data_IF_671647821710
#
_entry.id   IF_671647821710
#
_cell.length_a   1.000
_cell.length_b   1.000
_cell.length_c   1.000
_cell.angle_alpha   90.00
_cell.angle_beta   90.00
_cell.angle_gamma   90.00
#
_symmetry.space_group_name_H-M   'P 1'
#
loop_
_entity.id
_entity.type
_entity.pdbx_description
1 polymer ?
#
# COMPACT_ATOMS: atom_id res chain seq x y z
N UNK A 1 10.35 -17.81 11.72
CA UNK A 1 10.55 -16.64 11.84
C UNK A 1 9.55 -16.31 13.52
N UNK A 2 9.42 -15.30 14.48
CA UNK A 2 8.45 -15.08 15.21
C UNK A 2 7.30 -14.58 14.93
N UNK A 3 6.00 -14.85 15.36
CA UNK A 3 5.15 -14.35 15.03
C UNK A 3 4.85 -12.81 15.56
N UNK A 4 5.26 -12.25 16.43
CA UNK A 4 5.66 -11.20 16.78
C UNK A 4 6.10 -10.32 15.69
N UNK A 5 7.02 -10.71 14.94
CA UNK A 5 7.75 -9.60 13.76
C UNK A 5 6.12 -9.39 12.86
N UNK A 6 6.00 -9.85 12.04
CA UNK A 6 4.63 -10.47 11.68
C UNK A 6 3.61 -9.33 12.05
N UNK A 7 3.12 -9.28 13.42
CA UNK A 7 2.55 -8.50 14.14
C UNK A 7 2.99 -6.98 13.88
N UNK A 8 4.61 -6.50 14.05
CA UNK A 8 5.05 -5.81 14.19
C UNK A 8 4.51 -4.60 12.48
N UNK A 9 5.29 -6.08 11.83
CA UNK A 9 5.12 -5.62 10.46
C UNK A 9 3.66 -4.86 10.04
N UNK A 10 2.59 -5.50 10.22
CA UNK A 10 1.52 -5.41 10.29
C UNK A 10 0.81 -4.09 10.67
N UNK A 11 1.28 -3.75 12.19
CA UNK A 11 0.98 -2.91 12.84
C UNK A 11 1.51 -1.63 12.27
N UNK A 12 3.15 -1.61 11.74
CA UNK A 12 3.19 -0.36 11.37
C UNK A 12 3.14 -0.16 10.39
N UNK A 13 2.84 -1.20 8.93
CA UNK A 13 2.55 -1.03 7.89
C UNK A 13 1.06 -0.86 7.45
N UNK A 14 0.42 -1.37 8.68
CA UNK A 14 -1.34 -0.86 8.70
C UNK A 14 -1.20 0.57 9.33
N UNK A 15 -0.62 1.23 9.72
CA UNK A 15 -0.67 2.71 10.55
C UNK A 15 -0.40 3.42 9.74
N UNK A 16 0.18 3.21 8.68
CA UNK A 16 1.60 3.97 7.27
C UNK A 16 0.27 4.24 6.70
N UNK A 17 -0.09 2.81 6.03
CA UNK A 17 -1.40 3.13 5.49
C UNK A 17 -2.70 3.73 5.50
N UNK A 18 -3.26 3.64 6.48
CA UNK A 18 -4.13 4.33 6.74
C UNK A 18 -4.02 5.64 7.37
N UNK A 19 -2.58 6.45 7.74
CA UNK A 19 -2.24 7.71 8.31
C UNK A 19 -2.37 8.44 6.59
N UNK A 20 -1.59 7.89 5.62
CA UNK A 20 -1.52 8.41 4.08
C UNK A 20 -3.19 8.24 3.84
N UNK A 21 -3.75 7.16 3.90
CA UNK A 21 -5.33 6.99 3.42
C UNK A 21 -5.79 8.63 3.63
N UNK A 22 -5.69 8.79 5.06
CA UNK A 22 -6.57 10.02 5.92
C UNK A 22 -5.95 11.33 5.44
N UNK A 23 -5.23 11.27 4.92
CA UNK A 23 -4.00 12.89 4.47
C UNK A 23 -4.20 12.99 3.41
N UNK A 24 -4.47 11.82 2.52
CA UNK A 24 -4.93 12.36 0.67
C UNK A 24 -6.50 12.77 1.33
N UNK A 25 -7.52 12.24 2.03
CA UNK A 25 -8.90 12.39 1.98
C UNK A 25 -9.07 13.99 2.28
N UNK A 26 -7.64 14.56 3.49
CA UNK A 26 -8.20 15.87 3.83
C UNK A 26 -7.15 16.80 2.67
N UNK A 27 -6.35 16.47 2.34
CA UNK A 27 -5.83 17.16 1.16
C UNK A 27 -6.56 17.54 -0.60
N UNK A 28 -7.98 16.04 -0.67
CA UNK A 28 -8.72 16.27 -1.35
C UNK A 28 -9.72 16.98 -1.34
N UNK A 29 -9.68 17.21 -0.10
CA UNK A 29 -11.11 18.27 0.77
C UNK A 29 -10.45 19.74 0.99
N UNK A 30 -9.57 19.75 1.29
CA UNK A 30 -9.18 21.15 1.25
C UNK A 30 -7.91 21.81 0.29
N UNK A 31 -7.65 21.00 -0.81
CA UNK A 31 -6.41 21.31 -1.39
C UNK A 31 -5.12 21.27 -1.16
N UNK A 32 -4.18 20.95 -2.19
CA UNK A 32 -2.50 21.08 -1.67
C UNK A 32 -2.02 22.05 -0.68
N UNK A 33 -1.08 21.36 0.22
CA UNK A 33 -0.67 22.04 1.35
C UNK A 33 0.61 22.06 1.10
N UNK A 34 1.74 23.04 0.89
CA UNK A 34 2.72 23.10 0.49
C UNK A 34 3.73 22.37 1.54
N UNK A 35 3.84 22.09 2.70
CA UNK A 35 4.81 21.56 3.97
C UNK A 35 4.56 19.84 3.44
N UNK A 36 3.63 18.98 2.68
CA UNK A 36 3.27 18.18 2.39
C UNK A 36 3.53 17.77 0.76
N UNK A 37 4.05 18.81 -0.10
CA UNK A 37 4.39 18.18 -1.59
C UNK A 37 5.59 17.27 -1.11
N UNK A 38 6.83 17.76 0.08
CA UNK A 38 7.66 16.91 -0.25
C UNK A 38 7.48 15.27 -0.03
N UNK A 39 6.49 15.04 0.49
CA UNK A 39 6.00 13.59 0.60
C UNK A 39 4.77 13.01 -0.13
N UNK A 40 5.09 13.87 -1.77
CA UNK A 40 3.89 13.36 -2.90
C UNK A 40 2.44 12.56 -2.86
N UNK A 41 2.22 13.05 -1.92
CA UNK A 41 0.60 12.97 -1.48
C UNK A 41 -0.20 13.76 -2.24
N UNK A 42 -0.70 12.77 -3.55
CA UNK A 42 -1.50 13.84 -4.11
C UNK A 42 -3.26 13.77 -3.30
N UNK A 43 -3.97 14.91 -3.26
CA UNK A 43 -5.15 14.52 -2.81
C UNK A 43 -6.42 13.64 -4.27
N UNK A 44 -6.37 12.25 -3.52
CA UNK A 44 -7.17 11.64 -4.70
C UNK A 44 -8.07 10.76 -3.14
N UNK A 45 -9.35 10.63 -3.47
CA UNK A 45 -10.06 9.74 -2.97
C UNK A 45 -10.14 8.35 -2.56
N UNK A 46 -10.21 8.44 -4.11
CA UNK A 46 -10.00 6.87 -4.73
C UNK A 46 -9.09 6.05 -3.69
N UNK A 47 -7.58 6.80 -4.34
CA UNK A 47 -6.24 5.90 -3.95
C UNK A 47 -6.45 6.15 -2.33
N UNK A 48 -6.74 7.37 -1.87
CA UNK A 48 -6.97 7.33 0.05
C UNK A 48 -7.62 6.10 0.39
N UNK A 49 -9.09 6.17 -0.43
CA UNK A 49 -9.97 4.71 0.20
C UNK A 49 -8.74 3.25 0.49
N UNK A 50 -8.45 3.34 -0.59
CA UNK A 50 -7.55 1.85 -0.90
C UNK A 50 -6.57 1.68 -0.22
N UNK A 51 -5.89 2.95 0.50
CA UNK A 51 -4.89 2.96 1.53
C UNK A 51 -5.78 2.77 2.86
N UNK A 52 -6.97 3.16 2.51
CA UNK A 52 -7.53 3.02 4.10
C UNK A 52 -8.18 1.44 4.71
N UNK A 53 -8.74 1.03 3.10
CA UNK A 53 -9.11 -0.07 3.35
C UNK A 53 -7.41 -1.53 3.76
N UNK A 54 -6.40 -1.55 2.82
CA UNK A 54 -5.50 -1.86 2.86
C UNK A 54 -4.89 -1.81 5.00
N UNK A 55 -4.66 -0.51 5.03
CA UNK A 55 -4.77 -0.50 6.50
C UNK A 55 -5.89 -1.17 7.77
N UNK A 56 -6.74 -0.69 7.11
CA UNK A 56 -7.72 -1.47 8.13
C UNK A 56 -7.73 -3.13 7.84
N UNK A 57 -7.41 -3.76 6.98
CA UNK A 57 -6.90 -5.28 7.13
C UNK A 57 -5.92 -5.73 7.87
N UNK A 58 -4.68 -4.89 7.21
CA UNK A 58 -3.35 -5.17 8.16
C UNK A 58 -3.56 -5.11 9.68
N UNK A 59 -4.79 -4.15 10.24
CA UNK A 59 -4.63 -3.67 11.59
C UNK A 59 -5.77 -4.71 12.21
N UNK A 60 -6.70 -5.06 10.98
CA UNK A 60 -7.73 -6.04 12.14
C UNK A 60 -7.07 -7.28 12.08
N UNK A 61 -5.90 -7.70 11.47
CA UNK A 61 -4.42 -8.70 11.53
C UNK A 61 -4.45 -8.65 12.78
N UNK A 62 -3.43 -7.87 12.87
CA UNK A 62 -2.52 -7.33 14.41
C UNK A 62 -3.33 -7.33 15.20
N UNK A 63 -4.86 -6.90 15.45
CA UNK A 63 -5.52 -6.52 16.34
C UNK A 63 -5.86 -8.38 16.83
N UNK A 64 -6.60 -8.94 15.63
CA UNK A 64 -6.57 -10.49 16.21
C UNK A 64 -6.20 -11.34 16.78
N UNK A 65 -4.39 -11.07 16.24
CA UNK A 65 -3.20 -11.92 16.43
C UNK A 65 -2.53 -11.51 17.94
N UNK A 66 -2.89 -10.51 18.16
CA UNK A 66 -2.41 -9.68 19.74
C UNK A 66 -3.27 -10.44 20.56
N UNK A 67 -4.90 -10.78 20.21
CA UNK A 67 -5.64 -11.61 21.48
C UNK A 67 -5.30 -12.67 21.40
N UNK A 68 -4.91 -13.27 21.13
CA UNK A 68 -4.12 -15.00 20.83
C UNK A 68 -5.18 -15.45 19.65
N UNK A 69 -6.09 -14.74 19.01
CA UNK A 69 -6.67 -15.80 17.88
C UNK A 69 -5.92 -16.31 16.50
N UNK A 70 -5.80 -17.27 16.40
CA UNK A 70 -5.01 -18.40 15.22
C UNK A 70 -5.11 -17.63 13.95
N UNK A 71 -6.74 -17.24 14.06
CA UNK A 71 -7.24 -16.63 13.02
C UNK A 71 -6.67 -14.94 12.80
N UNK A 72 -6.03 -14.44 12.54
CA UNK A 72 -5.19 -13.05 12.78
C UNK A 72 -4.23 -12.90 11.63
N UNK A 73 -3.71 -14.26 11.54
CA UNK A 73 -3.08 -13.97 10.69
C UNK A 73 -3.27 -14.23 8.37
N UNK A 74 -4.20 -14.89 8.48
CA UNK A 74 -4.53 -14.32 7.11
C UNK A 74 -5.02 -13.63 6.98
N UNK A 75 -5.52 -12.20 7.68
CA UNK A 75 -5.20 -10.79 7.76
C UNK A 75 -4.23 -9.87 7.33
N UNK A 76 -3.42 -10.37 7.94
CA UNK A 76 -1.77 -9.66 7.37
C UNK A 76 -1.76 -10.20 6.04
N UNK A 77 -1.82 -11.25 5.70
CA UNK A 77 -1.11 -11.86 4.42
C UNK A 77 -2.32 -11.51 3.44
N UNK A 78 -3.66 -11.07 3.79
CA UNK A 78 -4.45 -10.36 2.32
C UNK A 78 -3.91 -8.80 2.59
N UNK A 79 -3.60 -8.64 3.99
CA UNK A 79 -3.07 -6.70 3.97
C UNK A 79 -2.18 -6.65 2.67
N UNK A 80 -0.77 -7.67 3.03
CA UNK A 80 0.09 -8.10 2.43
C UNK A 80 0.07 -7.44 0.78
N UNK A 81 -1.19 -8.61 0.43
CA UNK A 81 -1.61 -8.90 -1.06
C UNK A 81 -2.11 -8.15 -1.71
N UNK A 82 -3.01 -7.03 -1.02
CA UNK A 82 -3.88 -5.84 -0.69
C UNK A 82 -2.66 -5.09 -1.60
N UNK A 83 -1.62 -4.58 -0.42
CA UNK A 83 -0.66 -3.45 -0.52
C UNK A 83 0.29 -4.19 -1.56
N UNK A 84 0.52 -4.99 -2.42
CA UNK A 84 1.43 -5.29 -3.23
C UNK A 84 0.54 -5.64 -4.84
N UNK A 85 -0.54 -5.82 -4.56
CA UNK A 85 -1.41 -5.99 -5.71
C UNK A 85 -1.94 -4.67 -6.21
N UNK A 86 -2.62 -4.01 -5.84
CA UNK A 86 -2.30 -2.47 -5.80
C UNK A 86 -1.81 -1.54 -6.21
N UNK A 87 -0.03 -1.86 -5.38
CA UNK A 87 0.99 -1.38 -6.10
C UNK A 87 1.65 -1.47 -7.50
N UNK A 88 0.93 -2.87 -7.58
CA UNK A 88 1.44 -3.36 -8.82
C UNK A 88 0.68 -2.59 -10.15
N UNK A 89 -0.88 -2.37 -9.57
CA UNK A 89 -1.39 -1.95 -10.87
C UNK A 89 -1.30 -0.36 -10.74
N UNK A 90 -0.69 0.47 -9.76
CA UNK A 90 0.08 2.00 -9.94
C UNK A 90 1.27 1.68 -10.67
N UNK A 91 1.99 1.09 -10.61
CA UNK A 91 3.40 0.73 -11.14
C UNK A 91 2.81 0.31 -13.13
N UNK A 92 1.83 -0.61 -13.00
CA UNK A 92 1.49 -0.43 -14.59
C UNK A 92 1.10 0.61 -15.03
N UNK A 93 0.11 1.68 -14.23
CA UNK A 93 0.01 2.67 -14.79
C UNK A 93 0.78 3.83 -14.81
N UNK A 94 1.71 4.11 -14.28
CA UNK A 94 2.82 4.80 -14.68
C UNK A 94 3.77 4.23 -15.39
N UNK A 95 3.76 2.57 -15.87
CA UNK A 95 4.49 2.67 -16.72
C UNK A 95 3.89 2.42 -18.41
N UNK A 96 2.61 2.67 -17.99
CA UNK A 96 1.73 3.14 -19.68
C UNK A 96 1.90 4.97 -19.84
N UNK A 97 1.77 5.67 -18.61
CA UNK A 97 2.12 6.97 -18.65
C UNK A 97 3.41 7.21 -19.65
N UNK A 98 4.53 6.54 -18.89
CA UNK A 98 5.86 6.76 -19.18
C UNK A 98 5.64 6.51 -21.02
N UNK A 99 5.09 5.55 -21.41
CA UNK A 99 5.21 4.69 -22.81
C UNK A 99 4.37 5.51 -23.67
N UNK A 100 2.97 6.24 -23.05
CA UNK A 100 2.37 7.05 -24.16
C UNK A 100 3.40 8.30 -24.56
N UNK A 101 3.77 9.05 -23.07
CA UNK A 101 5.07 9.63 -23.70
C UNK A 101 6.53 9.77 -24.58
N UNK A 102 6.80 8.74 -24.48
CA UNK A 102 7.33 8.16 -24.94
C UNK A 102 6.84 7.80 -26.79
N UNK A 103 5.85 7.29 -26.65
CA UNK A 103 5.51 7.40 -28.28
C UNK A 103 4.65 8.53 -29.11
N UNK A 104 3.93 9.45 -28.26
CA UNK A 104 3.73 10.64 -28.43
C UNK A 104 4.40 11.87 -29.21
N UNK A 105 5.52 11.44 -27.95
CA UNK A 105 6.64 12.48 -28.23
C UNK A 105 6.42 13.74 -27.18
N UNK A 106 5.10 13.69 -26.27
CA UNK A 106 4.65 14.96 -25.29
C UNK A 106 5.88 15.02 -23.73
N UNK A 107 6.89 14.93 -23.68
CA UNK A 107 7.97 14.57 -22.79
C UNK A 107 7.55 16.17 -21.91
N UNK A 108 7.37 16.94 -22.51
CA UNK A 108 7.50 18.62 -21.57
C UNK A 108 5.87 18.82 -20.79
N UNK A 109 5.00 18.14 -20.83
CA UNK A 109 4.37 17.88 -19.73
C UNK A 109 4.16 16.51 -18.36
N UNK A 110 4.85 15.58 -18.86
CA UNK A 110 4.92 14.61 -18.25
C UNK A 110 5.88 14.57 -16.94
N UNK A 111 5.60 15.07 -15.85
CA UNK A 111 6.35 15.21 -15.04
C UNK A 111 6.14 13.54 -13.77
N UNK A 112 7.06 12.88 -13.76
CA UNK A 112 7.38 11.48 -12.97
C UNK A 112 6.69 11.26 -11.54
N UNK A 113 6.97 12.94 -10.84
CA UNK A 113 6.45 12.94 -9.31
C UNK A 113 5.43 13.17 -9.35
N UNK A 114 4.31 13.63 -10.58
CA UNK A 114 2.88 13.68 -10.47
C UNK A 114 2.22 12.22 -10.45
N UNK A 115 3.19 10.99 -10.72
CA UNK A 115 2.84 9.84 -10.50
C UNK A 115 2.60 9.00 -9.65
N UNK A 116 3.80 9.09 -9.27
CA UNK A 116 4.31 8.52 -7.26
C UNK A 116 3.72 9.23 -6.07
N UNK A 117 3.01 7.94 -5.58
CA UNK A 117 1.93 8.11 -5.13
C UNK A 117 2.16 7.27 -3.42
N UNK A 118 1.52 6.99 -2.72
CA UNK A 118 2.05 6.71 -1.13
C UNK A 118 1.18 5.05 -1.39
N UNK A 119 0.66 4.65 -2.32
CA UNK A 119 -0.07 3.18 -2.82
C UNK A 119 1.11 2.54 -3.59
N UNK A 120 2.35 3.47 -4.25
CA UNK A 120 3.12 2.70 -4.67
C UNK A 120 4.27 2.26 -3.95
N UNK A 121 4.71 3.51 -3.04
CA UNK A 121 6.09 3.35 -2.45
C UNK A 121 5.44 2.44 -0.97
N UNK A 122 4.78 2.58 -0.37
CA UNK A 122 3.97 1.52 0.50
C UNK A 122 4.01 0.16 0.22
N UNK A 123 3.91 -0.05 -0.90
CA UNK A 123 3.46 -1.20 -1.86
C UNK A 123 4.73 -1.61 -2.11
N UNK A 124 6.22 -1.14 -1.84
CA UNK A 124 7.53 -1.81 -2.02
C UNK A 124 7.67 -2.01 -0.83
N UNK A 125 7.17 -1.70 0.93
CA UNK A 125 7.14 -2.25 1.97
C UNK A 125 6.51 -3.54 1.92
N UNK A 126 5.41 -3.31 1.43
CA UNK A 126 4.45 -4.41 1.11
C UNK A 126 5.26 -5.88 0.27
N UNK A 127 6.01 -5.68 -0.71
CA UNK A 127 6.47 -6.28 -1.45
C UNK A 127 7.63 -7.46 -0.52
N UNK A 128 8.05 -6.69 0.15
CA UNK A 128 9.16 -6.76 1.07
C UNK A 128 8.51 -8.09 1.98
N UNK A 129 7.63 -7.52 2.57
CA UNK A 129 6.71 -8.60 3.23
C UNK A 129 5.78 -9.79 2.72
N UNK A 130 5.92 -9.76 1.55
CA UNK A 130 5.50 -11.03 0.48
C UNK A 130 6.64 -11.68 0.23
N UNK A 131 7.69 -10.98 -0.36
CA UNK A 131 8.78 -11.81 -0.30
C UNK A 131 9.36 -12.60 1.13
N UNK A 132 9.26 -11.92 1.88
CA UNK A 132 9.93 -12.66 3.35
C UNK A 132 9.30 -13.78 3.62
N UNK A 133 8.01 -13.58 3.36
CA UNK A 133 6.72 -14.81 4.30
C UNK A 133 5.71 -15.35 3.01
N UNK A 134 5.73 -14.69 1.96
CA UNK A 134 5.11 -15.56 0.53
C UNK A 134 4.63 -16.90 0.24
N UNK A 135 6.04 -18.31 0.91
CA UNK A 135 6.10 -19.13 0.65
C UNK A 135 5.21 -19.82 1.54
N UNK A 136 5.20 -19.45 2.86
CA UNK A 136 4.26 -19.50 4.19
C UNK A 136 2.72 -19.91 3.72
N UNK A 137 2.23 -18.55 2.80
CA UNK A 137 1.14 -18.02 3.13
C UNK A 137 0.66 -19.40 1.43
N UNK A 138 1.15 -19.69 1.01
CA UNK A 138 1.62 -20.31 -0.37
C UNK A 138 0.87 -21.71 0.32
N UNK A 139 2.44 -21.98 0.87
CA UNK A 139 2.35 -23.81 1.62
C UNK A 139 1.15 -24.31 2.72
N UNK A 140 0.72 -22.46 3.21
CA UNK A 140 -0.77 -22.75 4.25
C UNK A 140 -2.15 -23.23 2.96
N UNK A 141 -2.07 -22.67 1.78
CA UNK A 141 -3.09 -22.84 0.79
C UNK A 141 -3.23 -24.62 0.80
N UNK A 142 -2.02 -24.81 -0.27
CA UNK A 142 -2.05 -26.14 -0.44
C UNK A 142 -2.20 -27.21 0.73
N UNK A 143 -2.36 -26.62 1.77
CA UNK A 143 -2.46 -27.54 3.08
C UNK A 143 -3.96 -27.85 3.43
N UNK A 144 -4.77 -27.01 3.36
CA UNK A 144 -6.12 -26.93 2.93
C UNK A 144 -7.16 -27.42 2.34
#
# INVERSE_FOLDING_TARGET
MSNRIKILFGAVLGVLYVAFGLLQFVLAALGPVESLEALLIPGDLFTGFVLLVVGAVLLAGVKKLSSGAADGMPFIYVGILLSVGFGLVELLALCALGLDAYLVGEWADWVVTDAINPLLYLAVIGAFGFLAWGKELFRGIRAA
#
